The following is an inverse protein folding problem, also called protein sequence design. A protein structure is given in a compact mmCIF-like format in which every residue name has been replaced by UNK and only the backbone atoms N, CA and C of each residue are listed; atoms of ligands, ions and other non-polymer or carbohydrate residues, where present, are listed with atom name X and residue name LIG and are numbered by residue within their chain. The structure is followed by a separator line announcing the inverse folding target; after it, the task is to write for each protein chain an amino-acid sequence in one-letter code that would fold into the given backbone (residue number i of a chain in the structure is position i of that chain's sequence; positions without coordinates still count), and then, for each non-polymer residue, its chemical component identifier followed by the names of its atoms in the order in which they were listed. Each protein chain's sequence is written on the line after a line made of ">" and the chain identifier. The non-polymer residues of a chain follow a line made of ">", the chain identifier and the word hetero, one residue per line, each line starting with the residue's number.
data_IF_463807686017
#
_entry.id   IF_463807686017
#
_cell.length_a   1.000
_cell.length_b   1.000
_cell.length_c   1.000
_cell.angle_alpha   90.00
_cell.angle_beta   90.00
_cell.angle_gamma   90.00
#
_symmetry.space_group_name_H-M   'P 1'
#
loop_
_entity.id
_entity.type
_entity.pdbx_description
1 polymer ?
#
# COMPACT_ATOMS: atom_id res chain seq x y z
N UNK A 1 17.31 14.59 -30.30
CA UNK A 1 16.13 14.04 -29.72
C UNK A 1 16.13 14.00 -28.32
N UNK A 2 15.59 14.79 -27.55
CA UNK A 2 15.88 14.60 -25.88
C UNK A 2 15.08 13.82 -25.52
N UNK A 3 15.92 12.98 -24.97
CA UNK A 3 15.25 11.70 -24.27
C UNK A 3 14.20 11.96 -23.13
N UNK A 4 13.03 11.40 -23.04
CA UNK A 4 11.80 11.72 -22.02
C UNK A 4 11.83 11.31 -20.57
N UNK A 5 12.72 12.28 -20.49
CA UNK A 5 12.85 11.99 -18.47
C UNK A 5 11.69 11.58 -18.08
N UNK A 6 11.77 10.46 -17.42
CA UNK A 6 11.10 9.80 -16.74
C UNK A 6 10.94 10.26 -15.34
N UNK A 7 10.56 10.60 -14.34
CA UNK A 7 10.75 11.38 -12.85
C UNK A 7 9.80 10.50 -11.79
N UNK A 8 10.15 10.10 -11.19
CA UNK A 8 8.97 9.00 -9.81
C UNK A 8 9.87 9.53 -9.02
N UNK A 9 8.13 9.96 -8.43
CA UNK A 9 8.83 10.51 -6.44
C UNK A 9 8.37 9.59 -5.80
N UNK A 10 8.94 8.78 -4.31
CA UNK A 10 8.02 8.00 -3.46
C UNK A 10 8.46 8.73 -2.43
N UNK A 11 7.49 9.13 -1.19
CA UNK A 11 7.09 9.46 0.08
C UNK A 11 6.57 8.64 1.20
N UNK A 12 7.14 8.07 1.82
CA UNK A 12 6.59 7.48 3.20
C UNK A 12 5.95 8.80 4.17
N UNK A 13 4.37 9.19 4.23
CA UNK A 13 3.93 9.95 4.92
C UNK A 13 3.35 9.34 6.41
N UNK A 14 4.42 8.70 6.90
CA UNK A 14 3.50 7.74 7.93
C UNK A 14 4.32 9.11 9.23
N UNK A 15 3.62 9.36 10.01
CA UNK A 15 4.59 9.74 11.44
C UNK A 15 4.03 11.22 11.91
N UNK A 16 4.91 11.86 13.41
CA UNK A 16 3.78 12.96 13.40
C UNK A 16 4.89 13.77 13.05
N UNK A 17 4.22 15.31 13.41
CA UNK A 17 5.03 16.71 13.04
C UNK A 17 6.01 16.79 12.87
N UNK A 18 6.79 16.31 13.70
CA UNK A 18 8.57 16.18 13.69
C UNK A 18 9.33 14.82 13.38
N UNK A 19 8.66 14.30 12.43
CA UNK A 19 9.06 12.57 12.06
C UNK A 19 9.60 13.26 10.62
N UNK A 20 11.01 12.30 10.93
CA UNK A 20 11.57 12.33 9.67
C UNK A 20 10.89 11.66 8.84
N UNK A 21 10.42 12.75 7.29
CA UNK A 21 10.38 12.30 6.11
C UNK A 21 11.46 11.85 4.98
N UNK A 22 11.47 11.07 3.91
CA UNK A 22 12.48 11.19 2.76
C UNK A 22 11.40 11.46 1.47
N UNK A 23 11.73 12.08 0.94
CA UNK A 23 11.93 12.37 -0.64
C UNK A 23 13.03 10.71 -0.89
N UNK A 24 11.99 10.36 -2.06
CA UNK A 24 13.17 9.24 -2.74
C UNK A 24 12.34 9.48 -4.26
N UNK A 25 13.60 9.83 -5.20
CA UNK A 25 14.24 10.50 -6.42
C UNK A 25 14.17 9.18 -7.29
N UNK A 26 13.44 8.47 -8.16
CA UNK A 26 14.12 7.64 -9.36
C UNK A 26 13.84 8.33 -10.99
N UNK A 27 15.22 8.57 -11.30
CA UNK A 27 14.54 8.80 -12.73
C UNK A 27 14.73 7.95 -13.22
N UNK A 28 14.28 7.90 -14.92
CA UNK A 28 14.71 6.92 -15.68
C UNK A 28 15.50 7.23 -16.88
N UNK A 29 16.24 6.77 -17.38
CA UNK A 29 17.02 7.12 -18.50
C UNK A 29 17.24 6.09 -19.92
N UNK A 30 16.20 6.39 -21.13
CA UNK A 30 15.94 5.82 -21.88
C UNK A 30 17.03 5.19 -22.60
N UNK A 31 18.08 5.51 -22.55
CA UNK A 31 19.46 4.93 -23.16
C UNK A 31 19.67 3.62 -22.07
N UNK A 32 19.56 2.41 -22.66
CA UNK A 32 19.87 1.43 -21.55
C UNK A 32 18.80 0.75 -20.54
N UNK A 33 17.57 1.78 -21.10
CA UNK A 33 16.60 1.47 -19.96
C UNK A 33 16.68 1.01 -18.48
N UNK A 34 17.48 1.81 -17.75
CA UNK A 34 17.79 1.83 -16.87
C UNK A 34 17.28 2.80 -15.48
N UNK A 35 16.93 2.65 -14.03
CA UNK A 35 16.34 3.60 -12.99
C UNK A 35 18.15 4.04 -12.24
N UNK A 36 17.55 5.40 -11.35
CA UNK A 36 18.57 5.45 -11.05
C UNK A 36 17.77 6.22 -9.72
N UNK A 37 18.50 5.53 -8.75
CA UNK A 37 18.10 6.52 -7.65
C UNK A 37 19.34 7.96 -7.66
N UNK A 38 18.18 8.87 -7.94
CA UNK A 38 19.17 10.62 -8.16
C UNK A 38 19.28 11.17 -6.87
N UNK A 39 18.24 11.38 -6.20
CA UNK A 39 18.46 11.54 -4.56
C UNK A 39 17.39 10.98 -3.94
N UNK A 40 17.81 11.10 -2.52
CA UNK A 40 17.33 10.82 -1.17
C UNK A 40 17.15 11.89 -0.56
N UNK A 41 16.24 12.73 -0.40
CA UNK A 41 16.33 13.89 0.47
C UNK A 41 15.64 13.69 1.91
N UNK A 42 16.53 13.99 2.74
CA UNK A 42 15.74 13.49 4.19
C UNK A 42 15.05 15.17 4.42
N UNK A 43 13.37 15.56 4.48
CA UNK A 43 12.59 16.16 4.88
C UNK A 43 12.90 16.63 6.21
N UNK A 44 13.83 18.12 6.51
CA UNK A 44 14.10 18.84 8.01
C UNK A 44 13.39 19.60 7.93
N UNK A 45 12.50 20.01 9.23
CA UNK A 45 12.45 21.65 9.20
C UNK A 45 13.90 22.19 9.93
N UNK A 46 14.31 22.97 9.14
CA UNK A 46 15.44 23.71 8.91
C UNK A 46 14.50 25.09 9.31
N UNK A 47 15.74 25.87 9.63
CA UNK A 47 15.43 27.61 10.34
C UNK A 47 15.06 28.51 8.84
N UNK A 48 13.85 28.60 8.56
CA UNK A 48 13.23 29.53 7.55
C UNK A 48 12.64 29.09 6.78
N UNK A 49 12.69 27.41 6.65
CA UNK A 49 11.59 26.67 5.57
C UNK A 49 11.40 25.03 6.05
N UNK A 50 9.79 25.63 5.97
CA UNK A 50 8.91 24.42 7.18
C UNK A 50 8.86 23.26 5.90
N UNK A 51 9.32 22.11 6.28
CA UNK A 51 9.13 21.06 5.13
C UNK A 51 9.08 20.47 4.45
N UNK A 52 7.49 20.84 4.81
CA UNK A 52 6.09 21.04 4.19
C UNK A 52 6.80 21.76 2.56
N UNK A 53 7.16 23.00 2.50
CA UNK A 53 7.66 23.79 1.44
C UNK A 53 8.86 22.97 0.42
N UNK A 54 9.91 22.42 1.29
CA UNK A 54 10.39 21.93 0.73
C UNK A 54 10.03 20.77 -0.70
N UNK A 55 9.17 19.95 0.02
CA UNK A 55 8.65 19.04 -0.88
C UNK A 55 8.15 19.79 -1.84
N UNK A 56 7.69 20.85 -1.91
CA UNK A 56 7.00 21.44 -3.11
C UNK A 56 7.52 22.30 -4.03
N UNK A 57 9.03 22.55 -3.64
CA UNK A 57 10.48 22.94 -4.38
C UNK A 57 10.87 21.78 -5.10
N UNK A 58 10.85 20.45 -4.28
CA UNK A 58 11.34 19.43 -5.25
C UNK A 58 10.63 18.73 -6.35
N UNK A 59 9.53 19.48 -6.09
CA UNK A 59 8.21 18.43 -7.16
C UNK A 59 8.79 19.31 -8.12
N UNK A 60 9.10 20.64 -8.12
CA UNK A 60 9.10 21.55 -8.96
C UNK A 60 10.53 21.29 -9.68
N UNK A 61 11.49 21.68 -9.14
CA UNK A 61 13.04 21.65 -9.47
C UNK A 61 13.22 20.19 -10.15
N UNK A 62 12.78 19.03 -10.06
CA UNK A 62 12.96 18.26 -10.76
C UNK A 62 11.92 17.57 -11.85
N UNK A 63 10.84 18.79 -11.97
CA UNK A 63 9.56 18.22 -12.98
C UNK A 63 9.06 16.97 -12.57
N UNK A 64 8.53 16.50 -11.25
CA UNK A 64 8.01 16.07 -11.04
C UNK A 64 6.63 15.84 -11.43
N UNK A 65 6.11 14.42 -12.17
CA UNK A 65 5.19 13.99 -12.33
C UNK A 65 4.07 13.17 -12.06
N UNK A 66 4.69 12.59 -11.22
CA UNK A 66 4.06 11.50 -10.81
C UNK A 66 4.61 10.97 -9.24
N UNK A 67 4.25 11.20 -7.96
CA UNK A 67 4.01 11.00 -6.47
C UNK A 67 3.35 9.64 -6.18
N UNK A 68 4.37 9.06 -5.67
CA UNK A 68 3.51 7.54 -4.72
C UNK A 68 3.69 8.33 -3.43
N UNK A 69 2.88 7.88 -2.63
CA UNK A 69 2.39 7.62 -1.27
C UNK A 69 1.96 7.11 -0.55
N UNK A 70 1.99 6.77 0.73
CA UNK A 70 1.48 5.54 1.56
C UNK A 70 -0.10 6.37 2.43
N UNK A 71 -0.87 7.13 1.56
CA UNK A 71 -1.58 8.07 2.23
C UNK A 71 -2.58 7.91 1.74
N UNK A 72 -4.02 7.93 2.42
CA UNK A 72 -5.44 7.98 1.50
C UNK A 72 -5.90 9.24 1.13
N UNK A 73 -5.77 8.56 -0.70
CA UNK A 73 -5.94 9.78 -1.12
C UNK A 73 -7.66 10.34 -1.63
N UNK A 74 -8.19 9.27 -1.03
CA UNK A 74 -9.94 9.41 -1.41
C UNK A 74 -10.63 9.29 0.32
N UNK A 75 -11.48 9.72 0.14
CA UNK A 75 -12.32 10.06 1.41
C UNK A 75 -13.08 8.70 1.57
N UNK A 76 -13.73 8.79 2.71
CA UNK A 76 -14.86 7.45 3.21
C UNK A 76 -16.09 7.92 2.55
N UNK A 77 -17.00 7.47 2.12
CA UNK A 77 -18.12 7.87 1.89
C UNK A 77 -19.33 8.91 2.82
N UNK A 78 -19.05 8.77 4.06
CA UNK A 78 -19.78 9.57 5.16
C UNK A 78 -18.97 10.99 5.08
N UNK A 79 -17.92 10.71 5.06
CA UNK A 79 -16.99 12.62 5.13
C UNK A 79 -17.43 13.54 4.25
N UNK A 80 -17.95 13.65 3.06
CA UNK A 80 -18.54 14.33 2.47
C UNK A 80 -19.98 14.31 2.10
N UNK A 81 -20.74 13.77 2.76
CA UNK A 81 -22.19 13.09 2.38
C UNK A 81 -22.70 14.15 3.22
N UNK A 82 -23.79 14.52 2.45
CA UNK A 82 -24.98 15.46 2.89
C UNK A 82 -26.44 14.93 3.21
N UNK A 83 -26.46 13.57 3.65
CA UNK A 83 -27.49 12.88 3.97
C UNK A 83 -27.88 13.32 5.39
N UNK A 84 -29.64 13.20 5.78
CA UNK A 84 -29.56 13.11 7.15
C UNK A 84 -29.80 11.73 7.47
N UNK A 85 -28.31 11.29 8.34
CA UNK A 85 -27.56 9.87 8.37
C UNK A 85 -28.55 9.06 8.62
N UNK A 86 -29.50 7.99 8.13
CA UNK A 86 -30.30 7.12 8.79
C UNK A 86 -29.90 5.91 9.99
N UNK A 87 -28.40 6.02 10.31
CA UNK A 87 -27.29 5.37 10.73
C UNK A 87 -26.26 4.67 9.87
N UNK A 88 -25.22 4.27 10.34
CA UNK A 88 -24.36 3.42 9.50
C UNK A 88 -24.92 2.28 9.15
N UNK A 89 -25.81 1.27 9.96
CA UNK A 89 -25.95 0.32 9.45
C UNK A 89 -27.42 0.63 8.32
N UNK A 90 -27.89 1.29 8.00
CA UNK A 90 -29.10 1.71 7.30
C UNK A 90 -28.65 3.19 6.11
N UNK A 91 -27.23 2.94 5.81
CA UNK A 91 -26.85 4.00 4.96
C UNK A 91 -26.91 3.75 3.60
N UNK A 92 -27.78 4.08 2.66
CA UNK A 92 -28.30 4.49 0.83
C UNK A 92 -27.41 4.25 0.25
N UNK A 93 -25.95 5.17 0.64
CA UNK A 93 -24.87 5.28 -0.22
C UNK A 93 -24.85 3.92 -0.98
N UNK A 94 -24.13 4.27 -2.01
CA UNK A 94 -24.60 2.77 -3.51
C UNK A 94 -22.81 2.30 -2.81
N UNK A 95 -22.11 2.81 -2.90
CA UNK A 95 -20.65 2.41 -2.57
C UNK A 95 -20.64 1.45 -1.08
N UNK A 96 -21.62 1.65 -0.12
CA UNK A 96 -21.94 1.45 0.89
C UNK A 96 -22.81 -0.25 0.51
N UNK A 97 -23.47 0.22 -0.09
CA UNK A 97 -24.52 -0.79 -0.45
C UNK A 97 -24.11 -1.98 -0.94
N UNK A 98 -23.07 -1.76 -2.16
CA UNK A 98 -22.30 -2.65 -2.88
C UNK A 98 -21.66 -3.62 -2.30
N UNK A 99 -20.42 -2.73 -1.45
CA UNK A 99 -19.35 -3.47 -0.13
C UNK A 99 -20.25 -4.63 0.36
N UNK A 100 -21.47 -3.79 1.32
CA UNK A 100 -22.38 -5.25 2.24
C UNK A 100 -22.90 -6.10 1.43
N UNK A 101 -23.70 -5.78 0.34
CA UNK A 101 -24.10 -7.15 -0.61
C UNK A 101 -22.99 -8.27 -0.69
N UNK A 102 -21.53 -7.39 -1.34
CA UNK A 102 -20.76 -8.49 -1.32
C UNK A 102 -20.13 -9.21 -0.30
N UNK A 103 -19.94 -8.36 1.34
CA UNK A 103 -19.58 -9.06 2.37
C UNK A 103 -20.83 -10.32 2.56
N UNK A 104 -21.75 -9.99 2.36
CA UNK A 104 -23.07 -10.57 2.54
C UNK A 104 -23.13 -12.03 1.69
N UNK A 105 -22.88 -11.74 0.61
CA UNK A 105 -22.68 -12.84 -0.26
C UNK A 105 -21.70 -13.92 -0.10
N UNK A 106 -20.70 -13.27 0.21
CA UNK A 106 -18.92 -14.23 1.08
C UNK A 106 -19.41 -15.01 2.29
N UNK A 107 -20.50 -14.29 3.10
CA UNK A 107 -20.59 -15.10 4.22
C UNK A 107 -22.07 -16.14 4.12
N UNK A 108 -22.35 -16.37 2.59
CA UNK A 108 -23.60 -17.24 2.40
C UNK A 108 -22.85 -17.90 1.65
N UNK A 109 -21.89 -17.84 0.38
CA UNK A 109 -21.06 -18.77 -0.10
C UNK A 109 -20.33 -19.69 0.66
N UNK A 110 -19.77 -19.45 1.79
CA UNK A 110 -19.55 -19.73 3.12
C UNK A 110 -20.17 -20.70 4.14
N UNK A 111 -21.22 -20.11 4.05
CA UNK A 111 -22.50 -21.46 4.88
C UNK A 111 -23.09 -22.13 3.79
N UNK A 112 -22.98 -21.80 2.84
CA UNK A 112 -23.61 -22.92 1.89
C UNK A 112 -22.29 -24.12 1.48
N UNK A 113 -21.04 -23.86 1.74
CA UNK A 113 -19.77 -24.87 1.77
C UNK A 113 -20.25 -25.70 2.60
N UNK A 114 -20.94 -25.00 4.26
CA UNK A 114 -20.75 -26.24 5.43
C UNK A 114 -21.81 -26.82 5.33
N UNK A 115 -22.92 -26.16 4.68
CA UNK A 115 -24.30 -27.12 4.40
C UNK A 115 -24.30 -28.15 3.44
N UNK A 116 -23.61 -27.84 2.56
CA UNK A 116 -23.65 -28.70 1.74
C UNK A 116 -22.40 -30.04 1.50
N UNK A 117 -21.22 -29.72 1.82
CA UNK A 117 -19.96 -30.74 2.28
C UNK A 117 -19.39 -30.47 3.86
N UNK A 118 -19.99 -30.71 4.93
CA UNK A 118 -19.40 -30.33 6.01
C UNK A 118 -18.25 -31.34 6.37
N UNK A 119 -18.26 -32.22 5.90
CA UNK A 119 -16.90 -33.56 6.14
C UNK A 119 -15.86 -32.61 5.61
N UNK A 120 -16.03 -31.98 4.36
CA UNK A 120 -14.69 -31.60 3.45
C UNK A 120 -14.61 -30.30 3.49
N UNK A 121 -15.37 -29.66 4.31
CA UNK A 121 -15.55 -28.56 4.83
C UNK A 121 -14.63 -28.33 6.07
N UNK A 122 -14.63 -29.49 7.46
CA UNK A 122 -13.94 -29.52 8.32
C UNK A 122 -12.27 -30.03 7.88
N UNK A 123 -12.50 -31.14 6.91
CA UNK A 123 -10.98 -31.65 6.42
C UNK A 123 -10.07 -30.26 5.84
N UNK A 124 -10.80 -29.29 4.88
CA UNK A 124 -9.72 -28.20 4.26
C UNK A 124 -9.87 -27.34 5.37
N UNK A 125 -10.62 -27.03 6.65
CA UNK A 125 -10.48 -26.21 7.31
C UNK A 125 -8.95 -26.46 8.45
N UNK A 126 -9.13 -28.09 8.67
CA UNK A 126 -7.84 -28.52 9.45
C UNK A 126 -6.79 -28.07 8.64
N UNK A 127 -6.70 -28.30 7.58
CA UNK A 127 -5.75 -28.38 6.73
C UNK A 127 -4.81 -27.19 6.42
N UNK A 128 -6.06 -26.12 6.66
CA UNK A 128 -5.85 -24.87 6.73
C UNK A 128 -5.11 -24.14 8.01
N UNK A 129 -5.83 -24.82 9.05
CA UNK A 129 -4.84 -24.50 10.22
C UNK A 129 -3.46 -25.62 10.05
N UNK A 130 -3.21 -26.19 9.59
CA UNK A 130 -1.87 -26.47 9.72
C UNK A 130 -0.85 -25.67 9.12
N UNK A 131 0.02 -25.72 10.29
CA UNK A 131 1.22 -25.14 9.83
C UNK A 131 2.44 -26.01 8.55
N UNK A 132 2.18 -25.51 7.35
CA UNK A 132 2.90 -26.02 6.58
C UNK A 132 3.84 -25.31 6.07
N UNK A 133 5.18 -25.86 6.62
CA UNK A 133 6.83 -24.79 6.70
C UNK A 133 7.22 -25.01 5.17
N UNK A 134 6.56 -25.38 4.30
CA UNK A 134 6.96 -25.43 2.50
C UNK A 134 6.31 -25.36 1.76
N UNK A 135 4.67 -24.54 2.23
CA UNK A 135 3.93 -24.59 0.98
C UNK A 135 3.47 -22.65 0.80
N UNK A 136 3.27 -22.89 -0.76
CA UNK A 136 2.91 -21.58 -0.98
C UNK A 136 1.66 -21.22 -0.83
N UNK A 137 1.52 -20.79 0.42
CA UNK A 137 0.20 -20.15 0.95
C UNK A 137 0.02 -18.59 -0.06
N UNK A 138 1.25 -18.18 -0.32
CA UNK A 138 1.58 -16.46 -0.52
C UNK A 138 0.56 -16.44 -1.95
N UNK A 139 0.18 -17.85 -2.19
CA UNK A 139 -1.32 -17.48 -3.74
C UNK A 139 -2.55 -17.36 -3.42
N UNK A 140 -2.93 -17.47 -1.79
CA UNK A 140 -3.97 -18.28 -1.66
C UNK A 140 -4.49 -16.59 -0.92
N UNK A 141 -5.82 -15.92 -1.99
CA UNK A 141 -6.52 -14.65 -2.03
C UNK A 141 -7.44 -15.14 -0.88
N UNK A 142 -7.81 -14.57 0.67
CA UNK A 142 -8.39 -14.52 1.17
C UNK A 142 -10.27 -14.99 1.01
N UNK A 143 -10.42 -14.99 -0.25
CA UNK A 143 -11.88 -15.22 -0.65
C UNK A 143 -12.25 -16.57 -1.72
N UNK A 144 -10.77 -17.01 -1.96
CA UNK A 144 -11.11 -18.10 -2.70
C UNK A 144 -11.17 -19.49 -2.14
N UNK A 145 -10.28 -19.83 -0.63
CA UNK A 145 -10.43 -20.64 0.04
C UNK A 145 -11.34 -20.32 1.07
N UNK A 146 -11.68 -21.79 1.87
CA UNK A 146 -12.50 -21.12 3.29
C UNK A 146 -12.37 -20.36 4.03
N UNK A 147 -13.09 -18.95 4.35
CA UNK A 147 -12.96 -17.82 4.97
C UNK A 147 -12.47 -18.06 6.15
N UNK A 148 -11.35 -17.60 6.46
CA UNK A 148 -10.37 -17.49 7.59
C UNK A 148 -11.45 -17.49 9.08
N UNK A 149 -11.38 -17.89 9.97
CA UNK A 149 -12.31 -17.60 11.54
C UNK A 149 -11.84 -16.36 12.00
N UNK A 150 -10.71 -15.63 11.58
CA UNK A 150 -10.11 -13.50 11.74
C UNK A 150 -11.10 -13.28 10.48
N UNK A 151 -11.16 -13.37 9.03
CA UNK A 151 -11.76 -12.53 8.35
C UNK A 151 -13.40 -12.77 8.82
N UNK A 152 -13.84 -13.73 8.86
CA UNK A 152 -15.52 -14.12 9.19
C UNK A 152 -15.72 -13.03 10.11
N UNK A 153 -15.03 -13.27 11.04
CA UNK A 153 -15.12 -12.15 12.34
C UNK A 153 -14.85 -10.84 11.94
N UNK A 154 -14.19 -10.27 11.40
CA UNK A 154 -13.99 -9.08 10.15
C UNK A 154 -14.94 -8.99 9.31
N UNK A 155 -15.57 -9.54 8.83
CA UNK A 155 -16.90 -9.67 8.00
C UNK A 155 -17.88 -9.21 8.87
N UNK A 156 -18.20 -10.28 9.85
CA UNK A 156 -19.43 -9.78 10.64
C UNK A 156 -19.09 -8.78 11.54
N UNK A 157 -18.48 -8.19 11.74
CA UNK A 157 -18.74 -7.10 12.41
C UNK A 157 -19.28 -6.02 11.23
N UNK A 158 -18.65 -5.80 10.41
CA UNK A 158 -19.29 -4.76 9.30
C UNK A 158 -18.14 -3.84 8.08
N UNK A 159 -18.80 -3.21 7.39
CA UNK A 159 -18.26 -2.09 6.98
C UNK A 159 -18.78 -0.54 7.58
N UNK A 160 -17.65 0.04 8.20
CA UNK A 160 -18.44 1.56 8.92
C UNK A 160 -17.90 2.61 8.07
N UNK A 161 -19.15 3.03 7.54
CA UNK A 161 -18.98 3.82 6.08
C UNK A 161 -18.18 5.56 6.24
N UNK A 162 -18.21 5.82 7.97
CA UNK A 162 -17.50 7.11 8.03
C UNK A 162 -15.30 6.67 8.44
N UNK A 163 -15.21 5.21 8.47
CA UNK A 163 -14.23 4.94 8.57
C UNK A 163 -13.29 4.11 7.32
N UNK A 164 -14.09 3.29 7.34
CA UNK A 164 -13.87 2.58 5.71
C UNK A 164 -14.06 3.11 3.91
N UNK A 165 -13.53 2.68 3.37
CA UNK A 165 -13.40 2.85 2.04
C UNK A 165 -14.20 1.70 1.19
N UNK A 166 -14.67 2.04 0.24
CA UNK A 166 -14.70 0.88 -0.49
C UNK A 166 -13.48 0.10 -1.20
N UNK A 167 -12.63 0.65 -1.38
CA UNK A 167 -10.94 0.42 -1.54
C UNK A 167 -10.37 -0.62 -0.42
N UNK A 168 -10.76 -0.74 1.14
CA UNK A 168 -10.39 -1.28 2.26
C UNK A 168 -11.11 -2.31 2.18
N UNK A 169 -12.31 -2.68 2.08
CA UNK A 169 -12.96 -3.67 1.35
C UNK A 169 -12.47 -4.62 0.56
N UNK A 170 -11.79 -4.27 -0.53
CA UNK A 170 -11.00 -4.81 -1.63
C UNK A 170 -9.76 -5.38 -1.03
N UNK A 171 -9.17 -4.47 -0.36
CA UNK A 171 -7.66 -5.12 0.24
C UNK A 171 -8.06 -6.24 1.54
N UNK A 172 -9.17 -6.15 2.54
CA UNK A 172 -9.79 -7.57 3.22
C UNK A 172 -9.90 -8.26 2.58
N UNK A 173 -10.38 -8.47 1.22
CA UNK A 173 -10.98 -9.89 0.35
C UNK A 173 -9.54 -10.15 -0.51
N UNK A 174 -8.50 -9.69 -0.84
CA UNK A 174 -6.85 -10.04 -1.11
C UNK A 174 -5.99 -10.24 -0.51
N UNK A 175 -5.86 -9.50 0.70
CA UNK A 175 -5.01 -9.40 1.27
C UNK A 175 -4.76 -9.86 3.17
N UNK A 176 -5.93 -9.81 3.55
CA UNK A 176 -6.57 -9.57 5.19
C UNK A 176 -5.84 -10.87 5.88
N UNK A 177 -5.34 -12.10 5.47
CA UNK A 177 -4.71 -12.91 6.15
C UNK A 177 -3.54 -12.62 6.09
N UNK A 178 -3.10 -12.36 5.20
CA UNK A 178 -1.44 -11.88 4.38
C UNK A 178 -0.99 -11.43 5.85
N UNK A 179 -1.46 -10.13 5.55
CA UNK A 179 -1.42 -9.01 6.36
C UNK A 179 -1.44 -9.52 8.17
N UNK A 180 -2.29 -10.19 8.59
CA UNK A 180 -2.28 -10.57 9.90
C UNK A 180 -1.30 -11.57 10.02
N UNK A 181 -1.51 -12.76 9.25
CA UNK A 181 0.11 -13.71 9.67
C UNK A 181 1.06 -13.29 9.64
N UNK A 182 1.59 -12.48 8.43
CA UNK A 182 3.14 -11.37 8.23
C UNK A 182 3.40 -10.78 9.42
N UNK A 183 2.21 -9.34 9.49
CA UNK A 183 2.86 -8.14 9.97
C UNK A 183 1.85 -7.75 11.56
N UNK A 184 0.65 -9.14 11.74
CA UNK A 184 -0.42 -9.34 12.90
C UNK A 184 -0.68 -7.92 12.74
N UNK A 185 -1.53 -6.92 11.68
CA UNK A 185 -1.99 -6.01 11.78
C UNK A 185 -3.20 -6.18 10.97
N UNK A 186 -4.22 -5.01 10.81
CA UNK A 186 -5.35 -5.30 9.50
C UNK A 186 -5.53 -4.35 9.30
N UNK A 187 -6.13 -4.09 8.05
CA UNK A 187 -6.05 -2.85 6.85
C UNK A 187 -7.28 -1.88 6.98
N UNK A 188 -7.25 -0.73 7.59
CA UNK A 188 -8.11 0.28 7.59
C UNK A 188 -7.50 1.69 6.91
N UNK A 189 -7.42 1.95 6.10
CA UNK A 189 -6.14 2.87 5.85
C UNK A 189 -6.58 4.32 6.38
N UNK A 190 -7.91 4.81 5.85
CA UNK A 190 -8.36 5.94 6.37
C UNK A 190 -8.41 6.06 7.92
N UNK A 191 -8.98 5.58 8.50
CA UNK A 191 -9.48 5.83 9.79
C UNK A 191 -7.93 5.05 11.21
N UNK A 192 -7.00 4.53 9.76
CA UNK A 192 -5.63 4.16 10.94
C UNK A 192 -4.62 5.57 11.13
N UNK A 193 -5.25 6.45 9.80
CA UNK A 193 -4.52 7.88 9.51
C UNK A 193 -4.80 8.94 10.62
N UNK A 194 -4.01 9.74 11.28
CA UNK A 194 -4.53 10.60 11.77
C UNK A 194 -4.63 11.59 11.11
N UNK A 195 -5.84 12.04 11.80
CA UNK A 195 -6.31 13.31 11.43
C UNK A 195 -5.88 14.30 11.22
N UNK A 196 -4.68 15.26 12.04
CA UNK A 196 -3.89 16.05 11.82
C UNK A 196 -2.85 15.40 10.38
N UNK A 197 -2.47 14.76 10.16
CA UNK A 197 -1.50 14.36 9.04
C UNK A 197 -2.94 14.22 7.80
N UNK A 198 -3.68 13.97 7.91
CA UNK A 198 -5.18 13.81 7.24
C UNK A 198 -5.05 15.82 6.60
N UNK A 199 -5.21 16.89 7.92
CA UNK A 199 -5.30 18.04 7.36
C UNK A 199 -4.18 18.73 6.59
N UNK A 200 -2.68 18.29 7.48
CA UNK A 200 -1.72 18.39 7.06
C UNK A 200 -1.50 18.28 5.49
N UNK A 201 -2.04 16.85 5.02
CA UNK A 201 -1.65 16.63 3.49
C UNK A 201 -2.76 17.53 2.56
N UNK A 202 -3.93 17.45 3.30
CA UNK A 202 -4.66 18.90 2.46
C UNK A 202 -4.54 19.66 2.38
N UNK A 203 -4.01 20.70 3.12
CA UNK A 203 -2.33 21.67 3.05
C UNK A 203 -2.11 21.71 1.78
N UNK A 204 -1.13 20.61 1.83
CA UNK A 204 0.59 20.48 0.83
C UNK A 204 0.01 20.41 -0.06
N UNK A 205 -0.66 19.32 -0.30
CA UNK A 205 -2.34 18.99 -1.51
C UNK A 205 -2.39 20.55 -2.59
N UNK A 206 -2.87 21.61 -2.14
CA UNK A 206 -3.25 22.66 -2.07
C UNK A 206 -1.98 23.69 -2.70
N UNK A 207 -0.34 22.99 -3.12
CA UNK A 207 0.23 24.00 -3.14
C UNK A 207 0.98 23.19 -4.21
N UNK A 208 0.69 21.89 -4.37
CA UNK A 208 0.92 21.08 -5.41
C UNK A 208 0.86 21.61 -6.88
N UNK A 209 1.50 21.20 -7.67
CA UNK A 209 1.51 21.85 -9.37
C UNK A 209 0.05 21.15 -10.06
N UNK A 210 -0.50 21.69 -10.75
CA UNK A 210 -1.75 21.29 -11.38
C UNK A 210 -1.47 19.64 -12.36
N UNK A 211 -0.12 19.91 -12.87
CA UNK A 211 0.14 18.77 -13.82
C UNK A 211 0.73 17.70 -13.25
N UNK A 212 0.74 17.53 -11.43
CA UNK A 212 1.33 16.58 -10.54
C UNK A 212 0.18 15.32 -10.63
N UNK A 213 0.44 13.90 -11.04
CA UNK A 213 -0.69 12.65 -10.65
C UNK A 213 -0.19 12.12 -9.57
N UNK A 214 -1.13 11.92 -8.39
CA UNK A 214 -0.60 11.75 -6.90
C UNK A 214 -1.46 10.31 -6.50
N UNK A 215 -0.36 9.13 -6.40
CA UNK A 215 -0.80 7.90 -6.65
C UNK A 215 -0.71 7.33 -4.81
N UNK A 216 -1.80 6.69 -4.69
CA UNK A 216 -1.43 5.98 -3.02
C UNK A 216 -1.11 4.39 -3.28
N UNK A 217 -0.17 4.01 -2.68
CA UNK A 217 0.10 2.77 -2.19
C UNK A 217 0.23 2.05 -0.91
N UNK A 218 0.75 1.15 -0.53
CA UNK A 218 0.57 0.68 0.93
C UNK A 218 2.37 -0.27 1.22
N UNK A 219 2.76 0.34 2.03
CA UNK A 219 4.30 -0.79 1.88
C UNK A 219 4.27 -2.08 2.66
N UNK A 220 2.66 -2.37 3.37
CA UNK A 220 2.85 -3.94 3.44
C UNK A 220 2.35 -4.31 2.21
N UNK A 221 1.50 -3.74 1.57
CA UNK A 221 0.99 -4.95 0.12
C UNK A 221 1.83 -4.89 -0.83
N UNK A 222 2.95 -3.61 -0.86
CA UNK A 222 4.21 -4.10 -1.58
C UNK A 222 4.74 -4.91 -1.04
N UNK A 223 5.43 -4.98 0.06
CA UNK A 223 5.93 -5.95 0.55
C UNK A 223 5.48 -7.95 0.70
N UNK A 224 4.12 -7.62 0.60
CA UNK A 224 3.51 -8.70 0.02
C UNK A 224 3.01 -9.23 -1.07
N UNK A 225 3.29 -8.29 -2.25
CA UNK A 225 3.45 -8.78 -3.16
C UNK A 225 4.74 -9.26 -3.70
N UNK A 226 5.82 -8.43 -3.02
CA UNK A 226 6.89 -9.33 -3.27
C UNK A 226 7.52 -10.48 -2.84
N UNK A 227 7.05 -11.07 -1.94
CA UNK A 227 7.12 -12.34 -1.21
C UNK A 227 6.16 -12.92 -2.30
N UNK A 228 5.27 -12.57 -2.87
CA UNK A 228 4.08 -13.25 -3.90
C UNK A 228 4.79 -13.50 -5.34
N UNK A 229 6.16 -12.66 -5.71
CA UNK A 229 7.22 -13.03 -6.63
C UNK A 229 7.85 -13.53 -6.36
N UNK A 230 8.45 -14.28 -4.80
CA UNK A 230 9.13 -14.56 -4.44
C UNK A 230 10.90 -14.37 -4.54
N UNK A 231 10.58 -12.58 -4.30
CA UNK A 231 11.78 -11.83 -4.30
C UNK A 231 12.21 -11.76 -3.09
N UNK A 232 11.63 -11.94 -1.81
CA UNK A 232 11.42 -12.17 -0.13
C UNK A 232 10.90 -13.25 0.51
N UNK A 233 11.49 -13.60 1.03
CA UNK A 233 10.66 -14.78 2.20
C UNK A 233 10.46 -14.30 3.50
N UNK A 234 8.84 -14.95 3.93
CA UNK A 234 8.27 -14.48 4.75
C UNK A 234 9.07 -14.25 6.07
N UNK A 235 10.16 -15.05 6.81
CA UNK A 235 11.01 -14.70 7.96
C UNK A 235 11.61 -13.69 7.07
N UNK A 236 12.20 -13.15 6.36
CA UNK A 236 12.77 -11.81 6.34
C UNK A 236 11.63 -10.71 6.71
N UNK A 237 10.39 -10.48 6.15
CA UNK A 237 9.25 -9.59 6.57
C UNK A 237 9.24 -9.35 7.85
N UNK A 238 9.84 -10.82 9.04
CA UNK A 238 9.27 -10.88 10.30
C UNK A 238 10.17 -9.65 10.84
N UNK A 239 11.65 -9.64 10.19
CA UNK A 239 12.83 -9.39 11.19
C UNK A 239 13.11 -7.73 10.61
N UNK A 240 12.54 -7.62 9.34
CA UNK A 240 12.35 -6.17 8.57
C UNK A 240 12.75 -4.83 9.61
N UNK A 241 11.53 -4.84 10.44
CA UNK A 241 11.48 -3.96 11.78
C UNK A 241 12.78 -4.12 12.95
N UNK A 242 13.12 -5.48 13.38
CA UNK A 242 14.26 -5.45 13.96
C UNK A 242 15.80 -4.66 13.50
N UNK A 243 16.01 -3.89 15.04
CA UNK A 243 16.89 -2.59 15.23
C UNK A 243 18.32 -3.61 14.56
N UNK A 244 18.98 -5.25 14.93
CA UNK A 244 19.93 -5.15 14.24
C UNK A 244 19.60 -6.15 12.83
N UNK A 245 18.31 -6.91 13.10
CA UNK A 245 18.70 -7.91 11.55
C UNK A 245 18.07 -7.16 9.99
N UNK A 246 16.93 -6.07 10.89
CA UNK A 246 16.22 -5.02 9.76
C UNK A 246 16.93 -4.89 8.78
N UNK A 247 18.43 -4.33 9.28
CA UNK A 247 19.76 -3.89 8.34
C UNK A 247 20.17 -4.81 7.33
N UNK A 248 20.28 -5.69 8.02
CA UNK A 248 20.25 -6.96 6.82
C UNK A 248 19.63 -6.94 5.73
N UNK A 249 18.09 -6.85 5.91
CA UNK A 249 17.04 -7.90 5.31
C UNK A 249 16.95 -6.56 4.49
N UNK A 250 16.66 -5.49 4.73
CA UNK A 250 16.51 -3.99 4.03
C UNK A 250 17.52 -4.11 3.18
N UNK A 251 19.10 -4.55 3.46
CA UNK A 251 20.10 -4.53 2.06
C UNK A 251 19.63 -5.70 0.79
N UNK A 252 19.16 -6.90 1.47
CA UNK A 252 19.26 -7.91 0.65
C UNK A 252 17.47 -7.42 -0.21
N UNK A 253 16.74 -7.30 0.05
CA UNK A 253 15.46 -6.49 -0.30
C UNK A 253 16.42 -5.68 -1.65
N UNK A 254 16.68 -4.60 -0.85
CA UNK A 254 17.40 -3.62 -2.20
C UNK A 254 18.08 -3.92 -3.22
N UNK A 255 18.92 -4.90 -2.97
CA UNK A 255 19.79 -5.54 -4.43
C UNK A 255 19.00 -6.34 -4.87
N UNK A 256 17.91 -7.07 -4.13
CA UNK A 256 17.14 -7.84 -5.24
C UNK A 256 16.02 -7.15 -6.15
N UNK A 257 15.73 -5.79 -5.52
CA UNK A 257 14.60 -4.95 -6.47
C UNK A 257 15.88 -4.13 -7.11
N UNK A 258 17.34 -3.79 -7.38
CA UNK A 258 18.00 -3.35 -7.58
C UNK A 258 18.32 -4.05 -9.49
N UNK A 259 18.41 -5.32 -9.13
CA UNK A 259 18.49 -6.52 -10.34
C UNK A 259 17.75 -7.15 -10.67
N UNK A 260 16.00 -7.30 -10.38
CA UNK A 260 15.41 -7.03 -10.24
C UNK A 260 14.72 -6.13 -11.51
N UNK A 261 14.53 -5.30 -11.27
CA UNK A 261 14.16 -3.84 -12.01
C UNK A 261 15.17 -2.93 -12.21
N UNK A 262 16.49 -3.06 -12.97
CA UNK A 262 17.56 -2.46 -13.51
C UNK A 262 17.74 -1.03 -12.54
N UNK A 263 17.81 -1.19 -10.98
CA UNK A 263 17.79 0.07 -10.42
C UNK A 263 19.30 0.40 -10.54
N UNK A 264 19.71 1.28 -10.24
CA UNK A 264 21.18 1.81 -9.72
C UNK A 264 20.73 3.27 -8.35
N UNK A 265 21.68 2.13 -7.48
CA UNK A 265 21.87 2.96 -6.54
C UNK A 265 23.19 3.44 -5.60
N UNK A 266 23.47 4.27 -5.73
CA UNK A 266 25.05 4.48 -5.12
C UNK A 266 25.19 3.98 -3.71
N UNK A 267 26.33 4.08 -3.43
CA UNK A 267 26.97 3.13 -2.03
C UNK A 267 26.52 4.54 -1.10
N UNK A 268 26.50 5.62 -1.27
CA UNK A 268 26.06 6.36 -0.10
C UNK A 268 24.74 6.26 0.28
N UNK A 269 24.15 6.46 -0.97
CA UNK A 269 22.46 6.28 -0.94
C UNK A 269 22.06 4.92 0.05
N UNK A 270 22.49 3.59 -0.82
CA UNK A 270 22.22 2.62 -0.41
C UNK A 270 22.64 2.19 1.63
N UNK A 271 23.89 2.83 1.82
CA UNK A 271 23.94 2.93 3.49
C UNK A 271 22.73 3.86 4.05
N UNK A 272 21.90 4.94 3.40
CA UNK A 272 21.29 5.52 4.24
C UNK A 272 19.74 4.50 4.23
N UNK A 273 19.29 3.97 2.70
CA UNK A 273 18.36 2.49 2.98
C UNK A 273 18.28 1.60 3.76
N UNK A 274 19.40 1.32 3.87
CA UNK A 274 19.71 0.49 4.87
C UNK A 274 19.52 0.74 6.58
N UNK A 275 20.46 1.98 6.72
CA UNK A 275 20.14 2.50 8.37
C UNK A 275 19.18 3.46 8.26
N UNK A 276 17.86 3.75 8.04
CA UNK A 276 16.87 4.66 7.98
C UNK A 276 15.52 3.92 7.15
N UNK A 277 14.84 2.82 8.32
CA UNK A 277 13.33 2.38 7.37
C UNK A 277 12.37 3.71 7.06
N UNK A 278 12.44 4.89 7.24
CA UNK A 278 12.00 5.95 6.74
C UNK A 278 12.17 6.36 5.18
N UNK A 279 13.54 6.12 4.74
CA UNK A 279 14.38 6.17 3.64
C UNK A 279 13.88 4.47 3.12
N UNK A 280 14.09 3.72 3.61
CA UNK A 280 13.55 2.58 2.83
C UNK A 280 12.02 2.68 2.58
N UNK A 281 11.32 2.96 3.25
CA UNK A 281 9.57 3.27 3.32
C UNK A 281 9.81 3.79 1.49
N UNK A 282 10.03 4.74 1.78
CA UNK A 282 9.80 6.16 0.90
C UNK A 282 10.27 5.18 -0.86
N UNK A 283 11.48 4.68 -0.72
CA UNK A 283 12.44 4.09 -1.74
C UNK A 283 10.92 3.18 -2.39
N UNK A 284 10.35 2.03 -1.63
CA UNK A 284 9.58 0.95 -1.43
C UNK A 284 8.34 1.95 -2.50
N UNK A 285 7.89 3.49 -2.23
CA UNK A 285 6.83 3.95 -2.76
C UNK A 285 7.19 4.45 -4.30
N UNK A 286 8.49 4.78 -4.13
CA UNK A 286 9.05 5.21 -5.62
C UNK A 286 9.31 3.69 -6.55
N UNK A 287 9.90 2.62 -6.15
CA UNK A 287 9.53 1.33 -6.95
C UNK A 287 8.49 0.98 -7.06
N UNK A 288 6.91 0.93 -6.24
CA UNK A 288 5.64 1.10 -6.65
C UNK A 288 5.28 1.86 -8.06
N UNK A 289 5.96 3.60 -8.37
CA UNK A 289 6.22 4.14 -9.46
C UNK A 289 6.42 3.20 -10.53
N UNK A 290 7.78 2.93 -10.25
CA UNK A 290 8.26 2.11 -11.79
C UNK A 290 7.17 1.31 -11.57
N UNK A 291 6.82 0.18 -10.74
CA UNK A 291 5.46 -0.48 -11.79
C UNK A 291 4.78 0.00 -12.76
N UNK A 292 3.98 1.27 -11.95
CA UNK A 292 3.20 1.85 -12.49
C UNK A 292 3.06 2.64 -13.94
N UNK A 293 4.92 2.81 -14.34
CA UNK A 293 5.36 3.14 -15.54
C UNK A 293 5.21 2.16 -16.31
N UNK A 294 5.68 1.11 -16.19
CA UNK A 294 5.74 -0.34 -16.63
C UNK A 294 4.26 -0.78 -16.22
N UNK A 295 3.13 -0.24 -16.40
CA UNK A 295 2.33 -0.73 -16.01
C UNK A 295 1.85 -2.41 -15.73
N UNK A 296 2.63 -2.64 -14.83
CA UNK A 296 2.49 -3.90 -14.09
C UNK A 296 1.80 -3.83 -12.64
N UNK A 297 0.80 -3.13 -12.54
CA UNK A 297 -0.13 -3.14 -11.81
C UNK A 297 -1.39 -4.30 -11.92
N UNK A 298 -1.97 -4.66 -10.27
CA UNK A 298 -3.11 -5.46 -10.07
C UNK A 298 -4.21 -4.76 -10.49
N UNK A 299 -5.11 -5.28 -11.41
CA UNK A 299 -6.45 -4.89 -11.96
C UNK A 299 -6.85 -4.77 -10.91
N UNK A 300 -7.82 -3.69 -11.21
CA UNK A 300 -8.79 -3.32 -9.57
C UNK A 300 -10.05 -3.59 -10.17
N UNK A 301 -11.00 -4.07 -9.53
CA UNK A 301 -11.91 -4.13 -10.02
C UNK A 301 -13.18 -2.56 -10.65
N UNK A 302 -14.41 -3.09 -11.19
CA UNK A 302 -14.89 -1.76 -11.90
C UNK A 302 -15.45 -1.56 -10.62
N UNK A 303 -16.31 -1.89 -9.92
CA UNK A 303 -16.96 -1.31 -8.50
C UNK A 303 -16.56 -0.63 -7.70
N UNK A 304 -15.16 -0.46 -7.60
CA UNK A 304 -14.43 0.51 -7.22
C UNK A 304 -14.56 2.16 -7.71
N UNK A 305 -15.07 2.10 -8.67
CA UNK A 305 -14.84 3.44 -9.28
C UNK A 305 -13.89 4.27 -9.52
N UNK A 306 -14.18 5.38 -9.55
CA UNK A 306 -13.05 6.33 -9.77
C UNK A 306 -11.99 6.49 -8.82
N UNK A 307 -12.23 5.75 -7.34
CA UNK A 307 -11.50 6.08 -6.03
C UNK A 307 -10.04 5.37 -6.46
N UNK A 308 -10.53 3.90 -7.28
CA UNK A 308 -9.43 2.97 -7.75
C UNK A 308 -8.45 3.31 -9.20
N UNK A 309 -8.77 4.33 -9.22
CA UNK A 309 -7.51 5.04 -10.63
C UNK A 309 -6.07 5.52 -9.88
N UNK A 310 -6.55 5.89 -8.14
CA UNK A 310 -5.49 6.23 -8.11
C UNK A 310 -4.44 5.61 -7.34
N UNK A 311 -4.75 4.37 -6.69
CA UNK A 311 -4.37 3.51 -6.12
C UNK A 311 -3.83 2.37 -6.57
N UNK A 312 -2.57 1.82 -6.02
CA UNK A 312 -1.63 1.34 -6.91
C UNK A 312 -1.32 -0.31 -6.14
N UNK A 313 -1.36 -1.46 -6.59
CA UNK A 313 -0.70 -2.29 -5.75
C UNK A 313 0.40 -3.02 -7.19
N UNK A 314 1.30 -3.24 -6.74
CA UNK A 314 2.79 -3.09 -7.57
C UNK A 314 2.47 -4.91 -7.70
N UNK A 315 2.64 -5.56 -9.19
CA UNK A 315 3.10 -6.62 -9.43
C UNK A 315 4.69 -6.68 -10.25
N UNK A 316 5.21 -7.43 -9.15
CA UNK A 316 6.40 -7.76 -9.49
C UNK A 316 7.34 -9.16 -10.20
#
# INVERSE_FOLDING_TARGET
>A
MTSRKCNIAGVSMKGGRKDNFFFCLLEHFDDGDRWFLRSLLQVKDEEGLAGDEAIREWIKQYEIRQLVLDFPLTNPPCHECVLQCPGALRCPVVPVCEVRMRMEQLLQEDRAKIEQQPKRYEQERNDDDLVHHGRDWHSKIPTVHILSRSFKRRLKRGFLPYWNRPLDFLVWTHYYDALLKIFNQTYDSFGNTSLVIISRFSYLRRHFPAGLELFEAHILLILIEMVRANLVRQQELQNLYDLEQGRAVRLEIIQTLEKKLNVFIYDYDMDILVKHPRAFESFLMAIAGICLHQKQMRPLPSWIGREGEHFIIPKF
#
